data_IF_125265651428
#
_entry.id   IF_125265651428
#
_cell.length_a   1.000
_cell.length_b   1.000
_cell.length_c   1.000
_cell.angle_alpha   90.00
_cell.angle_beta   90.00
_cell.angle_gamma   90.00
#
_symmetry.space_group_name_H-M   'P 1'
#
loop_
_entity.id
_entity.type
_entity.pdbx_description
1 polymer ?
#
# COMPACT_ATOMS: atom_id res chain seq x y z
N UNK A 1 -16.16 9.58 -13.94
CA UNK A 1 -16.21 9.89 -15.22
C UNK A 1 -16.34 8.60 -15.82
N UNK A 2 -17.62 7.93 -16.51
CA UNK A 2 -17.65 6.23 -16.86
C UNK A 2 -16.69 6.16 -17.97
N UNK A 3 -15.94 7.35 -18.93
CA UNK A 3 -14.93 7.07 -19.95
C UNK A 3 -13.73 6.69 -19.45
N UNK A 4 -13.47 7.67 -18.70
CA UNK A 4 -11.80 6.82 -17.88
C UNK A 4 -11.54 5.57 -17.24
N UNK A 5 -12.62 5.24 -17.08
CA UNK A 5 -13.14 3.68 -16.58
C UNK A 5 -12.65 2.56 -17.50
N UNK A 6 -13.85 2.73 -18.62
CA UNK A 6 -13.69 2.44 -19.89
C UNK A 6 -12.35 2.03 -20.35
N UNK A 7 -11.46 3.09 -20.17
CA UNK A 7 -10.36 3.34 -21.45
C UNK A 7 -9.43 2.61 -20.49
N UNK A 8 -9.21 2.47 -19.34
CA UNK A 8 -8.40 1.43 -18.61
C UNK A 8 -8.84 0.07 -18.70
N UNK A 9 -9.68 -0.51 -18.50
CA UNK A 9 -10.13 -1.41 -19.22
C UNK A 9 -9.89 -1.95 -20.80
N UNK A 10 -9.88 -0.73 -21.73
CA UNK A 10 -9.34 -1.50 -23.04
C UNK A 10 -8.24 -1.19 -23.04
N UNK A 11 -7.18 -0.57 -22.27
CA UNK A 11 -5.48 -0.48 -22.06
C UNK A 11 -5.43 -1.94 -21.98
N UNK A 12 -5.85 -2.40 -20.34
CA UNK A 12 -5.74 -4.11 -19.70
C UNK A 12 -6.15 -5.18 -20.37
N UNK A 13 -7.61 -5.22 -21.24
CA UNK A 13 -7.48 -6.13 -22.56
C UNK A 13 -6.45 -6.15 -23.67
N UNK A 14 -5.91 -4.82 -24.15
CA UNK A 14 -5.05 -4.87 -25.08
C UNK A 14 -3.39 -6.08 -24.57
N UNK A 15 -3.23 -5.14 -23.20
CA UNK A 15 -1.71 -5.93 -22.23
C UNK A 15 -2.07 -7.21 -21.87
N UNK A 16 -3.18 -7.33 -21.97
CA UNK A 16 -3.21 -8.87 -21.03
C UNK A 16 -4.01 -10.15 -22.19
N UNK A 17 -4.25 -9.84 -23.29
CA UNK A 17 -4.88 -10.47 -24.25
C UNK A 17 -4.33 -11.81 -24.50
N UNK A 18 -3.29 -12.41 -24.14
CA UNK A 18 -2.68 -13.63 -24.34
C UNK A 18 -2.44 -13.90 -22.97
N UNK A 19 -3.43 -13.52 -21.78
CA UNK A 19 -3.35 -14.21 -20.66
C UNK A 19 -4.86 -15.20 -20.20
N UNK A 20 -5.44 -16.56 -20.43
CA UNK A 20 -6.15 -17.30 -20.40
C UNK A 20 -6.69 -16.75 -19.11
N UNK A 21 -8.10 -16.60 -18.58
CA UNK A 21 -8.91 -16.56 -17.25
C UNK A 21 -8.05 -14.52 -16.73
N UNK A 22 -7.86 -13.99 -18.03
CA UNK A 22 -7.02 -12.31 -17.03
C UNK A 22 -8.48 -11.86 -16.81
N UNK A 23 -9.07 -11.23 -15.54
CA UNK A 23 -10.31 -10.03 -14.76
C UNK A 23 -9.54 -8.59 -15.48
N UNK A 24 -10.37 -8.20 -15.50
CA UNK A 24 -10.33 -6.87 -15.55
C UNK A 24 -10.67 -6.21 -13.53
N UNK A 25 -9.33 -5.34 -13.65
CA UNK A 25 -9.37 -4.47 -12.62
C UNK A 25 -9.63 -3.04 -12.62
N UNK A 26 -9.94 -2.67 -11.50
CA UNK A 26 -10.20 -1.17 -11.32
C UNK A 26 -8.99 -0.98 -9.67
N UNK A 27 -8.58 -0.03 -10.20
CA UNK A 27 -7.91 0.50 -9.15
C UNK A 27 -8.95 0.97 -8.12
N UNK A 28 -8.20 0.75 -6.86
CA UNK A 28 -8.98 1.31 -5.62
C UNK A 28 -8.75 2.50 -5.32
N UNK A 29 -9.90 3.11 -4.29
CA UNK A 29 -9.47 4.14 -3.48
C UNK A 29 -9.43 4.21 -2.23
N UNK A 30 -8.13 4.53 -1.37
CA UNK A 30 -8.10 4.54 -0.32
C UNK A 30 -9.83 5.28 0.77
N UNK A 31 -10.02 4.20 1.59
CA UNK A 31 -10.76 4.12 2.62
C UNK A 31 -10.27 4.68 4.11
N UNK A 32 -10.73 5.98 4.51
CA UNK A 32 -9.99 6.63 5.47
C UNK A 32 -10.87 5.53 7.00
N UNK A 33 -12.04 5.17 7.06
CA UNK A 33 -12.38 3.70 7.95
C UNK A 33 -12.18 2.80 7.88
N UNK A 34 -11.13 2.10 7.27
CA UNK A 34 -10.66 0.65 7.15
C UNK A 34 -8.84 0.50 6.95
N UNK A 35 -8.21 0.49 8.21
CA UNK A 35 -7.06 0.12 8.04
C UNK A 35 -6.37 -0.16 7.19
N UNK A 36 -6.40 -1.14 6.52
CA UNK A 36 -6.29 -1.95 5.38
C UNK A 36 -6.56 -0.94 4.39
N UNK A 37 -7.35 -0.38 3.87
CA UNK A 37 -7.49 0.09 2.38
C UNK A 37 -6.60 0.96 1.60
N UNK A 38 -5.43 1.45 2.48
CA UNK A 38 -4.56 2.11 1.39
C UNK A 38 -3.45 1.04 1.21
N UNK A 39 -3.07 -0.05 2.56
CA UNK A 39 -2.06 -0.99 1.72
C UNK A 39 -3.14 -1.35 0.36
N UNK A 40 -4.09 -2.17 0.57
CA UNK A 40 -5.02 -2.69 -0.77
C UNK A 40 -5.41 -2.44 -1.81
N UNK A 41 -5.09 -0.64 -1.62
CA UNK A 41 -5.06 0.56 -2.55
C UNK A 41 -3.49 0.53 -3.39
N UNK A 42 -2.53 0.58 -2.61
CA UNK A 42 -0.95 0.72 -3.03
C UNK A 42 -0.68 -0.72 -4.08
N UNK A 43 -1.21 -2.00 -2.98
CA UNK A 43 -0.66 -3.10 -3.86
C UNK A 43 -1.49 -3.49 -5.47
N UNK A 44 -2.77 -2.59 -5.06
CA UNK A 44 -3.51 -2.98 -6.15
C UNK A 44 -2.52 -2.01 -7.50
N UNK A 45 -2.16 -0.59 -7.17
CA UNK A 45 -1.80 0.23 -8.00
C UNK A 45 -0.49 -0.66 -8.72
N UNK A 46 0.01 -1.45 -7.78
CA UNK A 46 1.71 -1.60 -8.02
C UNK A 46 1.42 -3.09 -9.15
N UNK A 47 0.52 -3.95 -8.88
CA UNK A 47 0.36 -5.10 -9.42
C UNK A 47 -0.12 -5.02 -10.80
N UNK A 48 -0.65 -3.48 -11.22
CA UNK A 48 -1.30 -3.28 -12.44
C UNK A 48 -0.44 -1.82 -12.89
N UNK A 49 0.83 -1.81 -12.38
CA UNK A 49 1.62 -0.45 -12.76
C UNK A 49 1.79 -0.13 -14.57
N UNK A 50 1.86 -1.60 -15.01
CA UNK A 50 1.87 -1.60 -16.80
C UNK A 50 0.95 -0.31 -17.11
N UNK A 51 -0.21 -1.45 -16.84
CA UNK A 51 -1.66 -1.04 -17.18
C UNK A 51 -1.88 0.57 -17.08
N UNK A 52 -1.48 1.40 -15.65
CA UNK A 52 -1.43 2.77 -15.26
C UNK A 52 -0.26 3.82 -15.82
N UNK A 53 0.80 2.85 -15.93
CA UNK A 53 1.62 3.56 -16.94
C UNK A 53 1.29 3.79 -18.05
N UNK A 54 0.85 2.72 -18.82
CA UNK A 54 -0.07 2.99 -20.15
C UNK A 54 -1.60 3.47 -20.39
N UNK A 55 -2.17 4.04 -19.24
CA UNK A 55 -3.41 4.82 -19.24
C UNK A 55 -2.89 6.51 -18.56
N UNK A 56 -1.51 6.68 -17.99
CA UNK A 56 -0.85 7.80 -17.98
C UNK A 56 -0.85 8.32 -19.35
N UNK A 57 -0.07 7.65 -20.00
CA UNK A 57 0.76 8.12 -21.25
C UNK A 57 -0.08 8.47 -22.57
N UNK A 58 -1.54 7.41 -22.33
CA UNK A 58 -2.41 7.76 -22.94
C UNK A 58 -3.31 8.79 -22.83
N UNK A 59 -3.30 8.91 -21.77
CA UNK A 59 -4.23 10.41 -21.31
C UNK A 59 -3.06 11.56 -21.62
N UNK A 60 -2.50 11.73 -21.24
CA UNK A 60 -1.17 12.80 -22.17
C UNK A 60 -1.14 12.92 -23.27
N UNK A 61 -0.97 11.64 -24.15
CA UNK A 61 -0.98 11.79 -25.90
C UNK A 61 -2.33 12.13 -26.21
N UNK A 62 -3.44 12.26 -25.69
CA UNK A 62 -4.40 12.80 -25.94
C UNK A 62 -5.37 13.48 -25.40
N UNK A 63 -4.51 14.07 -24.58
CA UNK A 63 -5.14 16.09 -24.25
C UNK A 63 -4.74 17.08 -25.02
N UNK A 64 -5.36 17.98 -25.38
CA UNK A 64 -5.42 18.87 -26.37
C UNK A 64 -4.70 19.86 -25.85
N UNK A 65 -5.43 19.92 -24.38
CA UNK A 65 -5.06 21.28 -23.63
C UNK A 65 -3.56 21.17 -22.92
N UNK A 66 -2.67 22.16 -23.41
CA UNK A 66 -1.42 22.33 -22.68
C UNK A 66 -0.98 22.31 -21.62
N UNK A 67 -1.81 23.13 -20.41
CA UNK A 67 -1.96 23.07 -18.90
C UNK A 67 -2.67 22.14 -18.25
N UNK A 68 -3.57 20.80 -18.83
CA UNK A 68 -3.71 20.00 -18.75
C UNK A 68 -2.67 18.64 -19.05
N UNK A 69 -2.06 18.54 -19.91
CA UNK A 69 -1.51 18.00 -19.99
C UNK A 69 0.04 17.79 -19.52
N UNK A 70 0.13 18.93 -19.50
CA UNK A 70 1.57 19.11 -18.12
C UNK A 70 1.02 18.49 -16.43
N UNK A 71 -0.39 18.90 -16.41
CA UNK A 71 -0.41 18.30 -15.13
C UNK A 71 -0.68 16.53 -15.05
N UNK A 72 -1.00 16.19 -16.03
CA UNK A 72 -1.00 14.67 -16.27
C UNK A 72 0.42 14.11 -17.04
N UNK A 73 1.10 14.91 -16.67
CA UNK A 73 2.41 14.39 -17.25
C UNK A 73 3.43 14.42 -15.75
N UNK A 74 2.75 15.27 -15.06
CA UNK A 74 3.43 15.25 -13.24
C UNK A 74 2.66 13.71 -12.46
N UNK A 75 1.84 13.11 -13.72
CA UNK A 75 1.42 11.48 -12.80
C UNK A 75 2.24 10.55 -13.40
N UNK A 76 2.87 11.07 -14.11
CA UNK A 76 3.57 9.97 -14.55
C UNK A 76 5.31 9.42 -13.68
N UNK A 77 5.04 7.44 -13.44
CA UNK A 77 5.59 7.21 -12.36
C UNK A 77 6.88 7.09 -12.86
N UNK A 78 8.03 7.40 -11.93
CA UNK A 78 9.26 6.77 -12.48
C UNK A 78 9.70 5.29 -12.07
N UNK A 79 10.48 4.69 -12.41
CA UNK A 79 10.51 3.14 -12.23
C UNK A 79 11.06 3.49 -10.08
N UNK A 80 11.92 4.52 -10.02
CA UNK A 80 12.00 4.69 -8.95
C UNK A 80 10.90 4.67 -8.15
N UNK A 81 9.69 5.77 -8.42
CA UNK A 81 8.94 5.97 -7.38
C UNK A 81 7.79 4.71 -7.88
N UNK A 82 7.95 3.56 -8.25
CA UNK A 82 7.20 2.22 -8.60
C UNK A 82 8.03 1.08 -7.33
N UNK A 83 9.53 1.91 -7.13
CA UNK A 83 10.10 1.04 -6.31
C UNK A 83 10.07 1.51 -4.78
N UNK A 84 9.69 2.48 -4.50
CA UNK A 84 9.72 3.18 -3.50
C UNK A 84 8.02 2.69 -2.84
N UNK A 85 7.23 2.73 -3.86
CA UNK A 85 5.61 1.81 -3.46
C UNK A 85 5.85 0.97 -3.54
N UNK A 86 6.42 0.11 -3.92
CA UNK A 86 6.60 -1.39 -3.61
C UNK A 86 7.12 -1.76 -2.11
N UNK A 87 8.35 -1.04 -1.81
CA UNK A 87 9.01 -1.26 -0.22
C UNK A 87 7.67 -0.74 0.85
N UNK A 88 6.86 0.56 0.53
CA UNK A 88 6.20 1.21 0.87
C UNK A 88 4.78 0.24 1.48
N UNK A 89 4.26 -0.50 0.24
CA UNK A 89 3.28 -1.69 0.30
C UNK A 89 3.74 -2.84 1.30
N UNK A 90 5.32 -2.65 1.34
CA UNK A 90 5.74 -4.24 1.76
C UNK A 90 5.65 -3.81 3.38
N UNK A 91 5.59 -2.30 4.30
CA UNK A 91 5.31 -1.97 5.18
C UNK A 91 4.22 -2.24 6.07
N UNK A 92 3.24 -1.63 4.73
CA UNK A 92 1.70 -1.96 5.29
C UNK A 92 1.51 -3.22 5.59
N UNK A 93 1.88 -4.51 4.41
CA UNK A 93 1.21 -5.42 4.63
C UNK A 93 1.63 -5.89 6.02
N UNK A 94 2.68 -5.70 6.52
CA UNK A 94 3.20 -6.20 8.32
C UNK A 94 2.41 -5.90 8.98
N UNK A 95 1.60 -4.80 8.83
CA UNK A 95 0.59 -4.02 9.63
C UNK A 95 -0.25 -4.63 9.80
N UNK A 96 -1.05 -5.07 8.17
CA UNK A 96 -1.98 -5.57 8.02
C UNK A 96 -2.52 -7.03 8.03
N UNK A 97 -1.34 -7.75 8.35
CA UNK A 97 -1.00 -9.05 9.16
C UNK A 97 -0.94 -8.98 10.22
N UNK A 98 -0.08 -8.39 11.01
CA UNK A 98 -0.64 -8.03 12.02
C UNK A 98 -1.74 -8.00 12.54
N UNK A 99 -2.74 -7.15 12.44
CA UNK A 99 -4.03 -6.71 12.14
C UNK A 99 -5.13 -8.13 12.29
N UNK A 100 -4.73 -8.85 11.29
CA UNK A 100 -5.54 -10.02 10.65
C UNK A 100 -5.83 -10.84 11.84
N UNK A 101 -4.00 -11.29 12.34
CA UNK A 101 -3.90 -12.02 13.22
C UNK A 101 -4.64 -11.89 14.98
N UNK A 102 -4.95 -10.32 15.42
CA UNK A 102 -5.75 -10.65 16.41
C UNK A 102 -7.17 -9.71 16.19
N UNK A 103 -7.64 -9.77 15.08
CA UNK A 103 -9.11 -9.56 14.52
C UNK A 103 -9.85 -10.40 13.96
N UNK A 104 -9.47 -12.13 14.62
CA UNK A 104 -10.38 -13.11 13.92
C UNK A 104 -11.39 -13.21 15.22
N UNK A 105 -12.61 -13.12 14.53
CA UNK A 105 -13.53 -13.24 15.52
C UNK A 105 -14.02 -14.79 16.19
N UNK A 106 -13.44 -15.80 15.20
CA UNK A 106 -13.66 -17.50 15.62
C UNK A 106 -12.92 -17.88 16.73
N UNK A 107 -12.07 -17.15 16.90
CA UNK A 107 -11.35 -17.63 18.09
C UNK A 107 -10.88 -16.30 19.58
N UNK A 108 -10.33 -16.87 20.84
CA UNK A 108 -9.77 -16.07 21.75
C UNK A 108 -8.83 -14.99 20.97
N UNK A 109 -8.18 -13.97 20.66
CA UNK A 109 -7.55 -13.64 19.97
C UNK A 109 -6.27 -12.70 20.72
N UNK A 110 -6.89 -12.09 21.71
CA UNK A 110 -5.98 -11.51 22.68
C UNK A 110 -4.74 -11.68 22.89
N UNK A 111 -4.46 -13.49 23.27
CA UNK A 111 -3.27 -13.83 23.57
C UNK A 111 -2.70 -13.89 21.74
N UNK A 112 -2.85 -13.57 21.23
CA UNK A 112 -2.18 -13.66 20.25
C UNK A 112 -2.01 -11.65 19.36
N UNK A 113 -2.06 -11.24 19.96
CA UNK A 113 -2.11 -9.55 20.04
C UNK A 113 -0.66 -8.74 20.64
N UNK A 114 -0.35 -10.03 21.62
CA UNK A 114 1.29 -9.44 22.21
C UNK A 114 2.25 -10.07 21.33
N UNK A 115 2.17 -11.75 20.89
CA UNK A 115 3.08 -11.84 19.30
C UNK A 115 2.58 -11.17 18.03
N UNK A 116 1.89 -10.89 18.13
CA UNK A 116 1.72 -9.90 16.49
C UNK A 116 2.21 -8.98 16.67
N UNK A 117 1.90 -8.18 17.49
CA UNK A 117 2.58 -6.44 17.88
C UNK A 117 4.45 -6.90 18.24
N UNK A 118 4.61 -7.81 18.82
CA UNK A 118 6.10 -8.23 18.68
C UNK A 118 6.90 -8.41 17.27
N UNK A 119 6.42 -9.54 16.66
CA UNK A 119 6.56 -9.95 15.51
C UNK A 119 6.80 -8.22 14.32
N UNK A 120 5.54 -7.51 14.31
CA UNK A 120 5.71 -6.24 13.98
C UNK A 120 7.10 -5.63 14.68
N UNK A 121 7.24 -5.09 15.41
CA UNK A 121 8.11 -4.10 16.17
C UNK A 121 9.14 -4.64 15.71
N UNK A 122 9.78 -6.02 16.05
CA UNK A 122 10.94 -6.55 15.33
C UNK A 122 11.37 -6.38 13.84
N UNK A 123 10.17 -6.59 13.04
CA UNK A 123 10.47 -6.46 11.57
C UNK A 123 11.02 -5.33 11.43
N UNK A 124 10.13 -4.22 11.64
CA UNK A 124 10.15 -2.64 11.78
C UNK A 124 11.64 -2.48 12.43
N UNK A 125 12.30 -2.59 13.42
CA UNK A 125 13.27 -2.11 13.95
C UNK A 125 14.57 -2.84 12.86
N UNK A 126 14.42 -4.09 12.64
CA UNK A 126 15.63 -4.52 11.42
C UNK A 126 15.04 -3.80 10.34
N UNK A 127 14.09 -3.61 9.53
CA UNK A 127 13.90 -2.27 8.46
C UNK A 127 14.54 -0.67 9.04
N UNK A 128 14.05 -0.55 10.02
CA UNK A 128 14.66 1.07 10.39
C UNK A 128 16.11 0.95 10.35
N UNK A 129 17.22 -0.17 9.51
CA UNK A 129 18.79 -0.06 10.18
C UNK A 129 18.81 -0.49 8.56
N UNK A 130 18.17 -0.92 7.73
CA UNK A 130 18.66 -1.21 6.86
C UNK A 130 18.47 0.09 5.66
N UNK A 131 19.76 0.02 5.11
CA UNK A 131 19.91 1.02 3.90
C UNK A 131 18.54 1.19 2.51
N UNK A 132 17.68 -0.09 2.76
CA UNK A 132 17.15 0.10 1.67
C UNK A 132 15.66 0.44 1.91
N UNK A 133 15.42 0.58 2.87
CA UNK A 133 14.27 1.67 3.75
C UNK A 133 14.75 2.82 4.46
N UNK A 134 15.64 3.22 3.80
CA UNK A 134 15.91 4.70 4.72
C UNK A 134 15.18 5.81 4.20
N UNK A 135 14.76 5.87 3.42
CA UNK A 135 13.99 6.63 2.81
C UNK A 135 12.27 7.34 4.12
N UNK A 136 11.92 5.61 4.46
CA UNK A 136 10.84 5.63 5.54
C UNK A 136 11.25 5.29 7.03
N UNK A 137 12.50 5.79 7.23
CA UNK A 137 13.27 5.58 8.73
C UNK A 137 12.44 6.48 9.56
N UNK A 138 12.09 7.84 9.30
CA UNK A 138 11.22 8.58 10.41
C UNK A 138 9.54 7.91 10.40
N UNK A 139 9.07 7.34 9.46
CA UNK A 139 7.64 6.74 9.79
C UNK A 139 8.09 5.57 10.57
N UNK A 140 9.09 4.75 10.19
CA UNK A 140 9.03 3.39 10.97
C UNK A 140 9.64 4.21 12.63
N UNK A 141 10.29 5.18 12.94
CA UNK A 141 10.56 5.41 14.06
C UNK A 141 9.61 6.06 14.60
N UNK A 142 8.31 6.87 13.92
CA UNK A 142 7.47 7.02 15.15
C UNK A 142 6.51 5.93 14.90
N UNK A 143 6.19 4.94 14.66
CA UNK A 143 5.37 3.62 14.27
C UNK A 143 5.90 2.82 15.39
N UNK A 144 7.28 2.69 15.34
CA UNK A 144 7.92 2.24 16.77
C UNK A 144 7.82 2.64 18.56
N UNK A 145 7.73 3.91 18.11
CA UNK A 145 7.21 4.75 19.09
C UNK A 145 6.08 4.35 19.70
N UNK A 146 4.94 4.50 18.78
CA UNK A 146 3.81 4.27 18.85
C UNK A 146 3.60 2.83 19.89
N UNK A 147 4.40 1.78 19.37
CA UNK A 147 4.00 0.37 20.37
C UNK A 147 4.69 0.46 21.03
N UNK A 148 5.82 1.32 21.63
CA UNK A 148 6.08 1.28 23.00
C UNK A 148 5.81 1.27 23.42
N UNK A 149 4.94 3.17 23.30
CA UNK A 149 4.00 3.72 24.42
C UNK A 149 3.03 2.60 24.71
N UNK A 150 2.97 1.83 23.69
CA UNK A 150 1.53 0.75 24.16
C UNK A 150 2.21 -0.18 25.14
N UNK A 151 3.29 -0.94 25.33
CA UNK A 151 3.97 -1.47 26.02
C UNK A 151 4.07 -1.14 27.04
N UNK A 152 4.61 0.10 27.22
CA UNK A 152 4.88 0.87 28.58
C UNK A 152 3.68 1.28 29.75
N UNK A 153 2.64 1.72 29.00
CA UNK A 153 0.90 1.60 29.36
C UNK A 153 0.69 0.26 29.88
N UNK A 154 1.05 -0.87 29.45
CA UNK A 154 0.44 -2.33 29.81
C UNK A 154 0.89 -2.65 31.34
N UNK A 155 2.65 -2.34 31.10
CA UNK A 155 3.47 -2.58 31.71
C UNK A 155 2.97 -1.60 33.04
N UNK A 156 2.38 -0.06 33.05
CA UNK A 156 1.79 0.12 34.34
C UNK A 156 0.78 -0.23 34.72
N UNK A 157 -0.35 -0.72 33.80
CA UNK A 157 -1.15 -1.02 34.60
C UNK A 157 -1.35 -2.55 35.51
N UNK A 158 -0.15 -3.59 34.81
CA UNK A 158 0.07 -4.69 35.62
C UNK A 158 0.78 -4.69 36.89
N UNK A 159 0.72 -3.40 37.41
CA UNK A 159 1.34 -3.48 38.91
C UNK A 159 -0.24 -4.35 39.70
N UNK A 160 -0.55 -5.40 39.82
CA UNK A 160 -0.86 -5.91 41.24
C UNK A 160 -0.31 -6.53 42.31
#
# INVERSE_FOLDING_TARGET
SSIRREKFFNIQRVLHKDKPNYYLKHLLLDMKVRWSSTFVMLHRAWTLKDDVDKFINDLVFTEKSATKKEKLALLEMTTENWENLELFAKLLQLADNAQQEFSADTYPTLYLALPALEKLHRAWSKWCNSQQYQCFKPALTAALSVIEEYYQRTSKSMSY
#
